data_IF_386720221728
#
_entry.id   IF_386720221728
#
_cell.length_a   1.000
_cell.length_b   1.000
_cell.length_c   1.000
_cell.angle_alpha   90.00
_cell.angle_beta   90.00
_cell.angle_gamma   90.00
#
_symmetry.space_group_name_H-M   'P 1'
#
loop_
_entity.id
_entity.type
_entity.pdbx_description
1 polymer ?
#
# COMPACT_ATOMS: atom_id res chain seq x y z
N UNK A 1 -5.27 47.68 45.46
CA UNK A 1 -4.46 46.18 45.67
C UNK A 1 -5.44 44.58 45.38
N UNK A 2 -6.80 45.35 46.28
CA UNK A 2 -7.05 44.09 46.51
C UNK A 2 -8.17 43.74 45.09
N UNK A 3 -8.51 44.29 44.23
CA UNK A 3 -9.04 44.05 42.98
C UNK A 3 -7.99 43.37 42.00
N UNK A 4 -6.53 43.70 41.89
CA UNK A 4 -5.27 43.18 41.42
C UNK A 4 -5.17 41.66 41.74
N UNK A 5 -5.33 41.47 43.06
CA UNK A 5 -5.19 40.39 43.74
C UNK A 5 -6.39 39.45 42.93
N UNK A 6 -7.35 39.95 42.89
CA UNK A 6 -8.85 39.30 42.61
C UNK A 6 -8.22 38.53 41.10
N UNK A 7 -7.80 39.59 40.51
CA UNK A 7 -8.11 39.29 38.79
C UNK A 7 -6.55 37.95 38.73
N UNK A 8 -5.89 37.89 39.39
CA UNK A 8 -4.86 37.09 39.29
C UNK A 8 -5.35 35.91 39.47
N UNK A 9 -6.08 35.79 41.16
CA UNK A 9 -6.58 34.26 41.37
C UNK A 9 -7.71 33.98 40.46
N UNK A 10 -8.52 34.72 39.44
CA UNK A 10 -9.34 34.72 38.85
C UNK A 10 -8.52 33.94 37.78
N UNK A 11 -7.22 34.58 37.08
CA UNK A 11 -6.92 34.40 35.81
C UNK A 11 -6.28 32.85 36.11
N UNK A 12 -5.66 32.08 37.36
CA UNK A 12 -4.98 31.46 37.77
C UNK A 12 -6.20 30.05 37.64
N UNK A 13 -7.38 30.42 38.27
CA UNK A 13 -8.85 29.65 38.46
C UNK A 13 -8.76 29.18 36.90
N UNK A 14 -8.99 30.23 36.21
CA UNK A 14 -9.59 30.22 34.87
C UNK A 14 -8.36 29.24 33.76
N UNK A 15 -6.25 29.64 33.97
CA UNK A 15 -5.81 28.37 33.54
C UNK A 15 -6.23 27.21 33.63
N UNK A 16 -6.56 27.12 34.92
CA UNK A 16 -6.83 25.44 35.58
C UNK A 16 -7.24 24.79 35.28
N UNK A 17 -8.65 25.49 34.42
CA UNK A 17 -9.91 25.09 34.17
C UNK A 17 -9.29 24.48 32.76
N UNK A 18 -8.76 25.74 32.08
CA UNK A 18 -8.56 25.04 30.38
C UNK A 18 -7.73 23.86 30.78
N UNK A 19 -6.71 23.86 31.30
CA UNK A 19 -5.90 22.97 31.35
C UNK A 19 -6.20 21.69 31.78
N UNK A 20 -6.98 21.33 33.00
CA UNK A 20 -7.79 20.34 33.26
C UNK A 20 -8.99 20.10 32.16
N UNK A 21 -9.67 20.69 31.32
CA UNK A 21 -10.64 20.33 30.13
C UNK A 21 -9.42 19.72 29.11
N UNK A 22 -8.14 20.66 28.55
CA UNK A 22 -7.43 20.12 27.74
C UNK A 22 -6.84 18.88 27.98
N UNK A 23 -6.43 18.15 28.90
CA UNK A 23 -6.24 16.85 29.53
C UNK A 23 -6.76 15.55 29.70
N UNK A 24 -8.52 16.60 29.58
CA UNK A 24 -9.73 15.57 29.22
C UNK A 24 -10.12 15.37 27.67
N UNK A 25 -9.15 16.04 26.93
CA UNK A 25 -9.45 15.44 25.55
C UNK A 25 -8.24 14.57 24.89
N UNK A 26 -8.41 13.76 24.98
CA UNK A 26 -7.83 12.75 24.27
C UNK A 26 -7.68 13.09 22.82
N UNK A 27 -6.57 14.09 22.53
CA UNK A 27 -5.77 13.81 21.47
C UNK A 27 -5.27 12.77 20.80
N UNK A 28 -6.15 11.84 20.32
CA UNK A 28 -5.62 11.25 18.90
C UNK A 28 -4.44 11.67 18.56
N UNK A 29 -3.51 11.52 18.89
CA UNK A 29 -2.19 11.73 18.09
C UNK A 29 -2.18 10.64 16.83
N UNK A 30 -2.26 11.29 16.10
CA UNK A 30 -2.68 10.76 14.64
C UNK A 30 -1.48 11.04 13.78
N UNK A 31 -0.18 10.28 14.51
CA UNK A 31 1.29 10.51 14.63
C UNK A 31 1.74 9.26 14.51
N UNK A 32 1.31 7.91 14.59
CA UNK A 32 2.02 7.05 14.12
C UNK A 32 1.90 6.62 12.22
N UNK A 33 1.09 7.26 11.86
CA UNK A 33 0.80 6.73 10.38
C UNK A 33 1.40 7.89 9.49
N UNK A 34 1.08 9.10 9.56
CA UNK A 34 1.32 10.46 9.17
C UNK A 34 2.82 10.07 8.03
N UNK A 35 4.43 9.54 9.21
CA UNK A 35 5.34 9.15 8.38
C UNK A 35 5.32 7.93 8.00
N UNK A 36 4.87 6.99 8.16
CA UNK A 36 5.12 5.72 7.47
C UNK A 36 3.98 5.67 5.97
N UNK A 37 2.71 6.57 5.92
CA UNK A 37 3.04 6.40 4.79
C UNK A 37 3.69 7.47 3.64
N UNK A 38 3.93 8.55 4.04
CA UNK A 38 4.86 9.20 3.52
C UNK A 38 6.21 8.59 2.61
N UNK A 39 6.83 7.53 3.55
CA UNK A 39 7.83 6.41 3.05
C UNK A 39 7.07 5.41 2.32
N UNK A 40 5.90 4.54 2.92
CA UNK A 40 5.36 3.38 1.87
C UNK A 40 5.45 4.19 0.33
N UNK A 41 4.66 5.72 0.35
CA UNK A 41 4.68 6.28 -1.34
C UNK A 41 5.88 6.00 -1.79
N UNK A 42 7.20 6.81 -1.08
CA UNK A 42 8.43 7.08 -1.56
C UNK A 42 9.12 5.82 -1.95
N UNK A 43 8.97 4.58 -1.38
CA UNK A 43 9.21 3.28 -1.57
C UNK A 43 8.01 2.87 -3.23
N UNK A 44 7.19 2.73 -3.08
CA UNK A 44 6.09 2.74 -4.18
C UNK A 44 6.95 2.84 -5.37
N UNK A 45 7.27 4.36 -5.56
CA UNK A 45 7.57 5.02 -6.69
C UNK A 45 8.82 4.85 -7.41
N UNK A 46 10.31 4.37 -5.71
CA UNK A 46 10.84 4.13 -6.54
C UNK A 46 10.89 3.01 -6.77
N UNK A 47 10.11 1.76 -6.51
CA UNK A 47 9.69 0.10 -7.07
C UNK A 47 9.21 0.40 -8.64
N UNK A 48 8.48 0.64 -8.89
CA UNK A 48 7.89 1.65 -10.02
C UNK A 48 8.98 2.19 -10.96
N UNK A 49 9.67 2.83 -10.66
CA UNK A 49 10.81 3.63 -11.82
C UNK A 49 11.59 2.02 -11.94
N UNK A 50 12.58 1.69 -11.09
CA UNK A 50 13.11 0.49 -11.20
C UNK A 50 12.51 -0.14 -12.36
N UNK A 51 11.00 -0.66 -12.11
CA UNK A 51 10.73 -1.70 -13.22
C UNK A 51 10.38 -0.68 -14.51
N UNK A 52 10.32 0.37 -14.47
CA UNK A 52 10.48 1.41 -15.96
C UNK A 52 11.50 1.26 -16.39
N UNK A 53 12.48 1.63 -15.71
CA UNK A 53 13.88 1.49 -16.68
C UNK A 53 14.15 -0.14 -16.96
N UNK A 54 13.50 -0.74 -17.10
CA UNK A 54 14.01 -2.82 -17.06
C UNK A 54 13.92 -2.37 -18.85
N UNK A 55 14.60 -3.45 -19.27
CA UNK A 55 14.35 -3.15 -20.99
C UNK A 55 13.27 -4.04 -21.45
N UNK A 56 12.90 -5.33 -20.52
CA UNK A 56 11.92 -6.04 -20.64
C UNK A 56 10.95 -6.12 -19.21
N UNK A 57 9.75 -5.50 -19.94
CA UNK A 57 8.56 -5.50 -18.61
C UNK A 57 7.68 -6.84 -18.01
N UNK A 58 6.96 -7.00 -17.14
CA UNK A 58 6.60 -8.19 -16.90
C UNK A 58 5.40 -8.10 -17.45
N UNK A 59 4.69 -8.50 -18.41
CA UNK A 59 3.51 -8.50 -18.97
C UNK A 59 2.15 -9.46 -18.38
N UNK A 60 1.12 -8.14 -17.71
CA UNK A 60 -0.01 -9.04 -17.03
C UNK A 60 -1.46 -8.93 -18.06
N UNK A 61 -2.05 -10.39 -17.92
CA UNK A 61 -3.18 -10.35 -18.58
C UNK A 61 -4.30 -11.38 -18.00
N UNK A 62 -5.46 -11.34 -18.46
CA UNK A 62 -6.05 -12.33 -18.37
C UNK A 62 -6.06 -13.41 -19.28
N UNK A 63 -6.89 -14.36 -18.83
CA UNK A 63 -6.67 -15.56 -19.61
C UNK A 63 -7.98 -16.36 -19.57
N UNK A 64 -9.70 -16.57 -19.52
CA UNK A 64 -10.49 -16.86 -18.54
C UNK A 64 -10.23 -16.56 -16.92
N UNK A 65 -10.91 -17.60 -16.17
CA UNK A 65 -10.31 -17.26 -15.00
C UNK A 65 -9.18 -17.07 -14.60
N UNK A 66 -7.70 -16.65 -15.35
CA UNK A 66 -6.78 -16.98 -15.08
C UNK A 66 -6.09 -15.59 -15.04
N UNK A 67 -4.66 -15.44 -13.74
CA UNK A 67 -4.10 -14.30 -14.51
C UNK A 67 -2.75 -15.18 -15.28
N UNK A 68 -2.99 -14.48 -15.64
CA UNK A 68 -0.88 -14.83 -16.71
C UNK A 68 0.23 -13.73 -16.52
N UNK A 69 0.87 -14.25 -15.63
CA UNK A 69 2.36 -13.36 -15.88
C UNK A 69 3.26 -13.92 -16.73
N UNK A 70 3.65 -12.97 -17.68
CA UNK A 70 4.69 -13.26 -18.56
C UNK A 70 5.55 -12.37 -18.01
N UNK A 71 6.84 -13.14 -18.33
CA UNK A 71 8.41 -12.55 -17.67
C UNK A 71 9.34 -12.90 -18.18
N UNK A 72 10.43 -12.86 -19.03
CA UNK A 72 11.31 -13.43 -19.17
C UNK A 72 12.57 -13.84 -18.14
N UNK A 73 12.62 -13.02 -17.42
CA UNK A 73 13.59 -13.00 -16.13
C UNK A 73 12.71 -13.61 -14.76
N UNK A 74 11.59 -14.77 -14.91
CA UNK A 74 11.00 -15.26 -13.71
C UNK A 74 11.91 -15.71 -13.09
N UNK A 75 12.95 -16.53 -13.30
CA UNK A 75 13.90 -17.41 -13.03
C UNK A 75 15.01 -16.79 -12.10
N UNK A 76 14.81 -15.54 -12.23
CA UNK A 76 15.51 -14.20 -11.27
C UNK A 76 14.54 -13.48 -10.29
N UNK A 77 13.66 -14.17 -10.22
CA UNK A 77 12.36 -13.44 -9.27
C UNK A 77 12.77 -14.02 -7.97
N UNK A 78 13.13 -12.95 -7.12
CA UNK A 78 13.08 -13.69 -5.24
C UNK A 78 11.54 -12.49 -5.11
N UNK A 79 10.93 -13.25 -3.77
CA UNK A 79 10.39 -13.16 -3.17
C UNK A 79 9.02 -12.35 -3.90
N UNK A 80 8.74 -13.10 -5.29
CA UNK A 80 7.43 -12.41 -6.13
C UNK A 80 6.29 -12.58 -5.49
N UNK A 81 5.64 -11.46 -5.93
CA UNK A 81 3.89 -11.79 -5.20
C UNK A 81 3.16 -11.09 -6.03
N UNK A 82 1.90 -11.60 -6.85
CA UNK A 82 1.03 -11.20 -7.73
C UNK A 82 -0.40 -10.78 -6.61
N UNK A 83 -0.22 -9.73 -7.41
CA UNK A 83 -2.12 -9.20 -6.39
C UNK A 83 -2.95 -8.79 -7.35
N UNK A 84 -4.08 -9.49 -7.13
CA UNK A 84 -5.71 -9.00 -7.47
C UNK A 84 -6.18 -8.22 -6.91
N UNK A 85 -6.85 -6.91 -7.22
CA UNK A 85 -7.72 -6.22 -6.53
C UNK A 85 -8.51 -5.70 -7.33
N UNK A 86 -10.07 -6.43 -6.82
CA UNK A 86 -11.22 -5.77 -7.35
C UNK A 86 -11.29 -4.39 -6.37
N UNK A 87 -11.12 -3.07 -7.39
CA UNK A 87 -11.86 -1.79 -6.66
C UNK A 87 -13.49 -1.67 -6.17
N UNK A 88 -14.54 -2.45 -6.68
CA UNK A 88 -15.76 -2.59 -6.34
C UNK A 88 -16.28 -3.39 -5.11
N UNK A 89 -15.11 -4.85 -4.64
CA UNK A 89 -15.54 -5.69 -3.84
C UNK A 89 -14.01 -6.67 -3.10
N UNK A 90 -13.48 -6.36 -2.29
CA UNK A 90 -12.47 -6.17 -1.75
C UNK A 90 -12.29 -8.32 -1.55
N UNK A 91 -13.91 -8.78 -1.36
CA UNK A 91 -14.25 -10.19 -1.17
C UNK A 91 -13.14 -11.26 -2.40
N UNK A 92 -12.94 -10.34 -3.44
CA UNK A 92 -12.47 -10.92 -4.59
C UNK A 92 -10.97 -10.64 -4.98
N UNK A 93 -10.70 -10.33 -4.06
CA UNK A 93 -8.99 -9.81 -4.02
C UNK A 93 -7.86 -11.12 -3.36
N UNK A 94 -7.53 -11.09 -4.47
CA UNK A 94 -6.42 -12.10 -4.25
C UNK A 94 -4.71 -12.10 -4.27
N UNK A 95 -4.00 -13.37 -3.81
CA UNK A 95 -2.92 -12.82 -3.76
C UNK A 95 -1.90 -14.61 -3.90
N UNK A 96 -1.46 -14.13 -4.73
CA UNK A 96 -0.32 -15.44 -5.44
C UNK A 96 1.29 -15.10 -5.17
N UNK A 97 1.63 -16.17 -4.86
CA UNK A 97 3.42 -16.83 -4.36
C UNK A 97 3.50 -16.65 -5.55
N UNK A 98 4.49 -15.95 -6.28
CA UNK A 98 5.37 -16.02 -7.93
C UNK A 98 6.50 -16.74 -7.39
N UNK A 99 6.76 -17.69 -7.61
CA UNK A 99 8.09 -18.95 -7.67
C UNK A 99 8.87 -18.68 -8.52
N UNK A 100 10.30 -18.41 -8.39
CA UNK A 100 10.99 -18.80 -9.63
C UNK A 100 10.84 -19.45 -10.38
N UNK A 101 10.99 -19.71 -11.61
CA UNK A 101 10.71 -20.49 -12.78
C UNK A 101 11.87 -20.90 -14.47
N UNK A 102 11.81 -21.51 -14.54
CA UNK A 102 12.64 -21.30 -16.29
C UNK A 102 11.44 -21.29 -17.10
N UNK A 103 10.27 -21.19 -17.08
CA UNK A 103 9.59 -20.89 -18.26
C UNK A 103 9.18 -19.26 -18.15
N UNK A 104 8.69 -18.79 -19.31
CA UNK A 104 8.45 -17.31 -19.52
C UNK A 104 7.31 -17.02 -18.91
N UNK A 105 6.22 -18.00 -18.48
CA UNK A 105 4.91 -17.57 -17.66
C UNK A 105 4.77 -18.46 -16.64
N UNK A 106 3.64 -17.44 -15.91
CA UNK A 106 2.83 -18.19 -15.05
C UNK A 106 1.21 -18.17 -14.91
N UNK A 107 0.52 -18.45 -14.57
CA UNK A 107 -0.81 -18.62 -14.79
C UNK A 107 -1.31 -19.07 -12.95
N UNK A 108 -2.44 -18.01 -12.57
CA UNK A 108 -2.36 -18.23 -11.38
C UNK A 108 -4.31 -18.20 -11.66
N UNK A 109 -5.17 -19.13 -10.88
CA UNK A 109 -6.21 -19.45 -10.98
C UNK A 109 -7.20 -19.17 -10.38
N UNK A 110 -7.99 -17.73 -9.98
CA UNK A 110 -9.18 -17.13 -9.06
C UNK A 110 -10.45 -18.22 -9.03
N UNK A 111 -10.54 -18.26 -7.59
CA UNK A 111 -11.34 -19.14 -7.01
C UNK A 111 -12.78 -18.84 -7.10
N UNK A 112 -13.16 -17.41 -7.33
CA UNK A 112 -14.24 -16.75 -7.82
C UNK A 112 -13.59 -15.67 -8.44
N UNK A 113 -14.47 -15.35 -9.51
CA UNK A 113 -14.34 -14.11 -10.39
C UNK A 113 -15.52 -13.62 -10.68
N UNK A 114 -15.86 -12.45 -10.97
CA UNK A 114 -17.33 -11.88 -11.65
C UNK A 114 -16.41 -10.71 -12.66
N UNK A 115 -17.02 -10.64 -14.21
CA UNK A 115 -16.59 -9.81 -15.12
C UNK A 115 -16.12 -8.18 -14.41
N UNK A 116 -15.20 -7.27 -15.32
CA UNK A 116 -15.39 -6.25 -14.51
C UNK A 116 -13.90 -5.89 -14.60
N UNK A 117 -13.53 -4.38 -13.60
CA UNK A 117 -11.81 -4.07 -13.86
C UNK A 117 -11.52 -4.80 -12.36
N UNK A 118 -10.22 -4.97 -12.75
CA UNK A 118 -9.13 -5.46 -11.33
C UNK A 118 -7.69 -4.48 -11.72
N UNK A 119 -7.53 -4.33 -10.84
CA UNK A 119 -6.27 -4.00 -10.75
C UNK A 119 -4.91 -5.05 -10.44
N UNK A 120 -4.21 -5.46 -11.22
CA UNK A 120 -3.37 -6.34 -11.18
C UNK A 120 -1.81 -6.08 -10.48
N UNK A 121 -1.58 -6.20 -10.05
CA UNK A 121 0.22 -5.82 -9.30
C UNK A 121 0.83 -7.22 -9.44
N UNK A 122 2.08 -6.81 -9.51
CA UNK A 122 2.95 -7.77 -9.03
C UNK A 122 4.67 -6.63 -8.80
N UNK A 123 4.94 -7.37 -7.47
CA UNK A 123 5.78 -7.01 -6.83
C UNK A 123 7.03 -8.38 -6.81
N UNK A 124 8.13 -7.81 -7.17
CA UNK A 124 9.21 -8.53 -6.95
C UNK A 124 10.81 -8.19 -6.40
N UNK A 125 11.45 -9.02 -6.23
CA UNK A 125 13.26 -8.32 -6.09
C UNK A 125 13.92 -9.17 -6.60
N UNK A 126 15.51 -8.46 -6.94
CA UNK A 126 15.93 -9.07 -8.03
C UNK A 126 17.39 -8.33 -7.50
N UNK A 127 18.66 -9.53 -7.05
CA UNK A 127 19.67 -8.69 -6.01
C UNK A 127 19.19 -7.88 -4.91
N UNK A 128 18.43 -7.82 -3.93
CA UNK A 128 18.21 -6.67 -3.21
C UNK A 128 17.69 -5.56 -3.82
N UNK A 129 17.67 -5.48 -5.07
CA UNK A 129 16.98 -4.49 -5.53
C UNK A 129 15.20 -4.96 -5.69
N UNK A 130 14.61 -3.77 -5.34
CA UNK A 130 12.63 -3.90 -4.99
C UNK A 130 12.05 -3.49 -6.48
N UNK A 131 10.94 -4.07 -7.22
CA UNK A 131 10.28 -3.47 -8.24
C UNK A 131 9.04 -4.00 -8.35
N UNK A 132 8.32 -2.90 -8.94
CA UNK A 132 6.48 -3.05 -8.92
C UNK A 132 5.84 -2.50 -10.22
N UNK A 133 5.04 -3.60 -11.02
CA UNK A 133 4.23 -3.06 -12.18
C UNK A 133 2.77 -3.26 -11.61
N UNK A 134 2.05 -2.61 -12.07
CA UNK A 134 0.39 -2.67 -12.00
C UNK A 134 -0.31 -2.44 -12.80
N UNK A 135 -1.00 -2.74 -13.81
CA UNK A 135 -2.05 -2.88 -14.93
C UNK A 135 -3.66 -3.26 -14.37
N UNK A 136 -4.07 -2.04 -14.74
CA UNK A 136 -5.85 -2.09 -14.54
C UNK A 136 -5.88 -3.15 -15.35
N UNK A 137 -6.97 -4.24 -15.52
CA UNK A 137 -7.70 -4.92 -16.50
C UNK A 137 -8.69 -5.18 -16.28
N UNK A 138 -9.57 -5.37 -17.23
CA UNK A 138 -10.84 -6.08 -17.37
C UNK A 138 -11.22 -7.73 -17.84
N UNK A 139 -11.74 -7.96 -16.78
CA UNK A 139 -12.14 -9.83 -17.59
C UNK A 139 -13.59 -9.76 -17.76
#
# INVERSE_FOLDING_TARGET
MKWIIGAFVFFALFMGVLVFLAMRQEVSLVSKTYYDDELKHSNKMLRVSNANALPAKPELSFEGNRVKLSYIQLSQVENGRLTVQRPSKAALDYQFEVKPTAASSQQFELKAWEPGLYRVGFSWSVNGQEYYVEKLLVL
#
